data_IF_661365392957
#
_entry.id   IF_661365392957
#
_cell.length_a   1.000
_cell.length_b   1.000
_cell.length_c   1.000
_cell.angle_alpha   90.00
_cell.angle_beta   90.00
_cell.angle_gamma   90.00
#
_symmetry.space_group_name_H-M   'P 1'
#
loop_
_entity.id
_entity.type
_entity.pdbx_description
1 polymer ?
#
# COMPACT_ATOMS: atom_id res chain seq x y z
N UNK A 1 -17.14 -13.22 20.39
CA UNK A 1 -15.93 -13.83 20.40
C UNK A 1 -14.57 -12.84 21.29
N UNK A 2 -13.76 -13.58 22.17
CA UNK A 2 -12.90 -14.01 22.66
C UNK A 2 -11.65 -12.68 21.96
N UNK A 3 -11.13 -11.34 22.11
CA UNK A 3 -10.14 -10.40 22.23
C UNK A 3 -8.91 -11.08 22.08
N UNK A 4 -8.14 -10.70 20.67
CA UNK A 4 -6.99 -11.23 20.42
C UNK A 4 -5.85 -9.90 20.37
N UNK A 5 -5.09 -10.23 21.40
CA UNK A 5 -4.20 -8.92 22.03
C UNK A 5 -3.10 -9.36 20.89
N UNK A 6 -2.29 -8.52 20.63
CA UNK A 6 -1.38 -8.08 19.76
C UNK A 6 -0.35 -7.84 20.67
N UNK A 7 1.00 -8.72 20.87
CA UNK A 7 1.43 -8.70 22.24
C UNK A 7 2.98 -8.02 21.67
N UNK A 8 3.10 -7.88 20.58
CA UNK A 8 4.47 -6.79 19.67
C UNK A 8 3.99 -5.52 19.54
N UNK A 9 4.85 -4.80 19.54
CA UNK A 9 5.14 -3.43 19.27
C UNK A 9 4.87 -3.02 17.51
N UNK A 10 4.78 -4.01 17.21
CA UNK A 10 4.13 -3.94 15.49
C UNK A 10 2.67 -3.26 15.15
N UNK A 11 2.63 -2.19 14.81
CA UNK A 11 1.33 -1.58 14.32
C UNK A 11 0.09 -2.32 13.45
N UNK A 12 -0.49 -2.67 13.95
CA UNK A 12 -1.77 -3.44 13.17
C UNK A 12 -2.51 -2.78 12.29
N UNK A 13 -2.75 -2.50 10.66
CA UNK A 13 -4.28 -1.63 10.64
C UNK A 13 -3.97 -2.23 9.22
N UNK A 14 -4.91 -1.34 8.43
CA UNK A 14 -5.89 -2.06 6.90
C UNK A 14 -5.65 -0.73 6.27
N UNK A 15 -5.96 -1.09 5.23
CA UNK A 15 -6.15 -0.86 3.70
C UNK A 15 -7.42 -0.16 3.65
N UNK A 16 -8.04 0.74 3.25
CA UNK A 16 -9.05 1.10 3.27
C UNK A 16 -9.41 0.56 2.00
N UNK A 17 -9.33 -0.10 1.08
CA UNK A 17 -9.82 -0.47 -0.42
C UNK A 17 -10.80 -2.07 0.03
N UNK A 18 -11.07 -2.41 1.10
CA UNK A 18 -12.15 -3.22 1.79
C UNK A 18 -13.69 -2.78 1.76
N UNK A 19 -13.75 -1.39 1.36
CA UNK A 19 -14.51 -0.37 1.77
C UNK A 19 -15.28 -0.18 -0.10
N UNK A 20 -14.47 -0.68 -0.81
CA UNK A 20 -14.55 -0.93 -2.56
C UNK A 20 -14.09 0.07 -2.50
N UNK A 21 -13.29 0.54 -4.43
CA UNK A 21 -12.85 1.82 -4.83
C UNK A 21 -14.07 2.62 -5.48
N UNK A 22 -15.07 2.27 -6.47
CA UNK A 22 -16.13 2.85 -6.72
C UNK A 22 -17.32 2.51 -6.33
N UNK A 23 -17.84 3.26 -5.51
CA UNK A 23 -19.03 3.42 -4.54
C UNK A 23 -18.24 3.32 -2.90
N UNK A 24 -16.77 3.17 -2.89
CA UNK A 24 -16.85 2.88 -1.32
C UNK A 24 -15.50 4.58 -1.20
N UNK A 25 -15.03 4.70 -2.20
CA UNK A 25 -13.42 5.56 -2.52
C UNK A 25 -13.33 7.02 -3.30
N UNK A 26 -13.88 5.93 -4.42
CA UNK A 26 -13.65 7.02 -5.52
C UNK A 26 -14.39 8.23 -5.21
N UNK A 27 -14.04 9.44 -5.70
CA UNK A 27 -15.24 10.60 -5.84
C UNK A 27 -15.80 10.50 -7.11
N UNK A 28 -17.43 11.46 -7.38
CA UNK A 28 -18.11 11.69 -8.33
C UNK A 28 -17.28 12.36 -9.35
N UNK A 29 -17.90 12.66 -10.53
CA UNK A 29 -17.65 13.84 -11.32
C UNK A 29 -17.27 15.39 -10.84
N UNK A 30 -17.96 15.43 -9.69
CA UNK A 30 -17.94 16.90 -8.79
C UNK A 30 -17.03 17.03 -7.70
N UNK A 31 -16.49 15.50 -7.38
CA UNK A 31 -15.32 15.31 -6.67
C UNK A 31 -15.67 14.85 -5.27
N UNK A 32 -17.01 14.78 -4.71
CA UNK A 32 -18.01 14.23 -3.89
C UNK A 32 -17.50 13.00 -3.98
N UNK A 33 -16.65 12.70 -2.16
CA UNK A 33 -16.73 11.57 -1.88
C UNK A 33 -17.72 10.73 -1.58
N UNK A 34 -18.36 8.99 -2.17
CA UNK A 34 -19.41 7.91 -1.46
C UNK A 34 -20.16 8.53 -0.24
N UNK A 35 -21.18 8.25 -0.28
CA UNK A 35 -22.35 8.49 0.92
C UNK A 35 -22.97 7.33 1.11
N UNK A 36 -23.27 6.62 2.19
CA UNK A 36 -24.61 6.10 2.65
C UNK A 36 -25.89 6.86 2.40
N UNK A 37 -27.22 6.58 2.28
CA UNK A 37 -28.86 6.64 2.39
C UNK A 37 -28.57 8.09 3.25
N UNK A 38 -28.07 7.64 4.52
CA UNK A 38 -28.41 8.67 5.54
C UNK A 38 -27.27 9.75 5.79
N UNK A 39 -26.17 9.98 4.76
CA UNK A 39 -25.13 11.18 4.34
C UNK A 39 -23.97 10.93 4.98
N UNK A 40 -23.88 9.79 5.37
CA UNK A 40 -22.27 9.62 6.17
C UNK A 40 -21.06 8.96 4.91
N UNK A 41 -20.08 9.54 5.23
CA UNK A 41 -19.10 9.12 4.46
C UNK A 41 -19.17 7.32 4.26
N UNK A 42 -19.15 6.62 2.65
CA UNK A 42 -19.24 5.31 2.91
C UNK A 42 -18.07 4.65 4.04
N UNK A 43 -16.75 4.94 3.44
CA UNK A 43 -15.92 4.77 4.36
C UNK A 43 -15.18 4.68 5.53
N UNK A 44 -16.41 6.03 6.00
CA UNK A 44 -16.08 5.74 7.64
C UNK A 44 -17.19 4.96 8.00
N UNK A 45 -18.33 4.45 7.63
CA UNK A 45 -19.34 3.47 7.86
C UNK A 45 -19.25 2.11 7.98
N UNK A 46 -18.01 1.85 6.60
CA UNK A 46 -17.46 0.77 6.88
C UNK A 46 -16.39 0.26 7.44
N UNK A 47 -15.73 1.66 7.60
CA UNK A 47 -14.27 1.62 8.98
C UNK A 47 -15.18 1.18 10.57
N UNK A 48 -16.31 1.74 10.67
CA UNK A 48 -16.96 1.39 12.16
C UNK A 48 -17.30 0.36 12.15
N UNK A 49 -17.93 -0.15 11.11
CA UNK A 49 -18.08 -1.92 10.83
C UNK A 49 -16.81 -2.72 10.98
N UNK A 50 -16.03 -2.39 10.41
CA UNK A 50 -14.90 -3.74 10.62
C UNK A 50 -14.28 -3.14 12.10
N UNK A 51 -14.17 -2.18 12.55
CA UNK A 51 -14.13 -1.87 14.15
C UNK A 51 -14.67 -2.83 15.01
N UNK A 52 -16.18 -2.72 14.90
CA UNK A 52 -17.24 -3.47 15.30
C UNK A 52 -17.22 -5.23 15.43
N UNK A 53 -16.42 -5.85 14.07
CA UNK A 53 -16.23 -7.30 14.11
C UNK A 53 -14.95 -7.64 13.92
N UNK A 54 -14.48 -6.86 13.94
CA UNK A 54 -12.73 -7.16 14.42
C UNK A 54 -12.00 -7.51 16.08
N UNK A 55 -11.75 -8.38 15.90
CA UNK A 55 -11.51 -9.21 17.27
C UNK A 55 -9.73 -8.73 17.79
N UNK A 56 -9.18 -8.29 16.36
CA UNK A 56 -8.10 -7.68 16.84
C UNK A 56 -8.27 -5.91 16.89
N UNK A 57 -7.50 -5.29 18.00
CA UNK A 57 -7.65 -3.75 17.65
C UNK A 57 -6.44 -3.39 16.23
N UNK A 58 -7.52 -2.44 15.82
CA UNK A 58 -6.59 -2.16 14.73
C UNK A 58 -6.02 -0.86 15.29
N UNK A 59 -4.57 0.04 15.26
CA UNK A 59 -3.96 0.72 14.78
C UNK A 59 -3.88 2.08 14.12
N UNK A 60 -4.19 1.77 12.86
CA UNK A 60 -3.75 2.29 11.87
C UNK A 60 -5.16 2.80 10.68
N UNK A 61 -4.63 3.09 9.43
CA UNK A 61 -5.69 3.00 8.51
C UNK A 61 -4.52 3.43 7.17
N UNK A 62 -4.64 3.07 6.15
CA UNK A 62 -4.28 3.77 4.84
C UNK A 62 -5.25 4.12 4.16
N UNK A 63 -5.28 5.59 3.69
CA UNK A 63 -6.10 6.00 2.93
C UNK A 63 -5.66 6.67 1.59
N UNK A 64 -6.43 5.76 0.28
CA UNK A 64 -5.51 6.82 -0.68
C UNK A 64 -5.90 8.09 -1.10
N UNK A 65 -5.45 8.86 -1.25
CA UNK A 65 -5.02 10.23 -1.67
C UNK A 65 -5.47 10.04 -2.86
N UNK A 66 -6.90 10.46 -3.62
CA UNK A 66 -7.39 10.83 -4.97
C UNK A 66 -7.66 12.11 -5.41
N UNK A 67 -6.95 12.17 -6.31
CA UNK A 67 -6.97 13.62 -7.32
C UNK A 67 -8.56 13.87 -7.84
N UNK A 68 -8.83 14.91 -7.44
CA UNK A 68 -10.48 15.22 -7.29
C UNK A 68 -11.08 14.94 -6.34
N UNK A 69 -10.76 14.56 -5.41
CA UNK A 69 -11.42 14.53 -4.23
C UNK A 69 -11.62 15.94 -3.61
N UNK A 70 -12.49 16.32 -3.58
CA UNK A 70 -12.88 17.47 -2.78
C UNK A 70 -12.17 17.72 -1.03
N UNK A 71 -11.51 18.66 -0.58
CA UNK A 71 -10.98 19.04 0.58
C UNK A 71 -11.95 18.73 1.42
N UNK A 72 -13.07 19.22 1.63
CA UNK A 72 -14.15 18.75 2.43
C UNK A 72 -14.18 17.53 3.06
N UNK A 73 -14.44 16.72 1.67
CA UNK A 73 -15.39 15.28 2.16
C UNK A 73 -13.66 14.82 2.64
N UNK A 74 -12.29 15.06 1.98
CA UNK A 74 -10.97 14.27 2.48
C UNK A 74 -10.68 14.63 3.82
N UNK A 75 -11.15 15.78 4.48
CA UNK A 75 -10.60 16.33 5.38
C UNK A 75 -11.99 15.50 6.46
N UNK A 76 -13.01 15.17 6.07
CA UNK A 76 -14.28 14.56 7.06
C UNK A 76 -13.90 13.59 7.13
N UNK A 77 -13.55 12.49 6.21
CA UNK A 77 -12.65 11.32 6.20
C UNK A 77 -11.73 11.03 7.23
N UNK A 78 -10.69 12.18 7.13
CA UNK A 78 -9.33 12.45 7.98
C UNK A 78 -10.00 12.58 9.47
N UNK A 79 -10.46 13.15 9.72
CA UNK A 79 -10.96 13.78 11.05
C UNK A 79 -11.53 12.34 11.45
N UNK A 80 -13.23 12.13 10.77
CA UNK A 80 -13.39 10.84 11.37
C UNK A 80 -12.71 9.38 11.30
N UNK A 81 -11.68 9.10 10.88
CA UNK A 81 -10.55 8.05 11.24
C UNK A 81 -9.43 8.30 12.52
N UNK A 82 -9.65 9.90 12.75
CA UNK A 82 -8.85 10.28 13.60
C UNK A 82 -9.88 10.32 14.59
N UNK A 83 -10.92 10.66 14.73
CA UNK A 83 -12.00 10.38 15.64
C UNK A 83 -12.25 8.88 15.90
N UNK A 84 -12.33 7.45 15.12
CA UNK A 84 -11.91 6.22 15.25
C UNK A 84 -11.04 6.12 16.22
N UNK A 85 -10.05 7.01 16.42
CA UNK A 85 -8.87 6.43 17.66
C UNK A 85 -7.73 5.71 16.42
N UNK A 86 -7.94 6.26 15.26
CA UNK A 86 -6.89 5.24 13.88
C UNK A 86 -5.51 5.92 13.53
N UNK A 87 -4.21 5.98 13.62
CA UNK A 87 -3.43 6.55 13.18
C UNK A 87 -3.68 6.56 11.20
N UNK A 88 -3.12 7.89 11.11
CA UNK A 88 -3.56 7.64 9.52
C UNK A 88 -2.19 7.58 8.92
N UNK A 89 -2.34 6.69 7.48
CA UNK A 89 -1.49 6.43 6.13
C UNK A 89 -1.83 7.25 4.97
N UNK A 90 -1.05 7.50 4.33
CA UNK A 90 -1.58 7.87 2.88
C UNK A 90 -1.27 7.27 2.00
N UNK A 91 -1.95 6.78 1.03
CA UNK A 91 -1.31 6.18 -0.69
C UNK A 91 -1.66 7.19 -1.42
N UNK A 92 -0.81 7.38 -2.00
CA UNK A 92 -0.11 8.68 -2.99
C UNK A 92 -0.83 8.11 -4.51
N UNK A 93 -1.99 8.56 -4.98
CA UNK A 93 -2.42 8.07 -6.10
C UNK A 93 -2.22 8.73 -7.24
N UNK A 94 -1.52 8.23 -8.28
CA UNK A 94 -0.88 8.72 -9.80
C UNK A 94 -2.04 8.28 -10.64
N UNK A 95 -2.70 8.91 -11.67
CA UNK A 95 -3.54 8.01 -12.70
C UNK A 95 -3.24 8.76 -14.43
N UNK A 96 -3.61 8.27 -15.01
CA UNK A 96 -3.49 9.08 -16.50
C UNK A 96 -2.38 9.55 -17.04
N UNK A 97 -0.89 9.20 -16.28
CA UNK A 97 0.52 9.82 -16.52
C UNK A 97 1.37 8.72 -16.21
N UNK A 98 2.35 8.50 -16.86
CA UNK A 98 3.35 7.28 -17.03
C UNK A 98 4.53 7.81 -16.14
N UNK A 99 5.10 7.79 -14.87
CA UNK A 99 6.34 8.30 -13.97
C UNK A 99 7.37 7.81 -15.16
N UNK A 100 7.69 6.86 -15.68
CA UNK A 100 8.48 6.55 -16.18
C UNK A 100 8.79 7.64 -17.93
N UNK A 101 7.42 8.34 -18.11
CA UNK A 101 8.08 9.53 -19.35
C UNK A 101 8.29 10.14 -18.85
N UNK A 102 9.20 11.28 -19.38
CA UNK A 102 9.47 12.70 -19.04
C UNK A 102 8.27 13.56 -19.44
N UNK A 103 8.03 13.47 -20.44
CA UNK A 103 6.76 14.23 -21.37
C UNK A 103 5.61 14.05 -20.44
N UNK A 104 5.35 12.89 -18.93
CA UNK A 104 4.27 12.96 -17.97
C UNK A 104 4.61 13.32 -16.40
N UNK A 105 6.32 13.94 -17.00
CA UNK A 105 6.82 14.53 -15.24
C UNK A 105 6.17 15.34 -14.23
N UNK A 106 5.86 16.31 -15.38
CA UNK A 106 4.77 17.57 -14.21
C UNK A 106 3.42 17.00 -14.25
N UNK A 107 2.72 16.30 -14.36
CA UNK A 107 1.54 15.41 -14.36
C UNK A 107 1.23 14.87 -13.07
N UNK A 108 2.18 14.03 -13.15
CA UNK A 108 2.70 12.78 -12.25
C UNK A 108 3.26 13.57 -10.71
N UNK A 109 4.23 14.88 -11.06
CA UNK A 109 4.75 15.78 -10.00
C UNK A 109 3.56 15.99 -9.49
N UNK A 110 2.70 16.95 -9.95
CA UNK A 110 1.34 17.74 -9.56
C UNK A 110 0.11 17.04 -8.56
N UNK A 111 0.44 15.68 -9.28
CA UNK A 111 -0.80 14.99 -8.14
C UNK A 111 0.04 14.47 -7.10
N UNK A 112 1.40 13.82 -6.88
CA UNK A 112 2.31 13.51 -5.93
C UNK A 112 2.64 14.71 -4.88
N UNK A 113 2.35 16.00 -5.39
CA UNK A 113 2.69 17.28 -4.33
C UNK A 113 1.51 17.07 -3.80
N UNK A 114 0.07 17.42 -4.39
CA UNK A 114 -1.31 17.63 -3.56
C UNK A 114 -1.44 16.58 -2.65
N UNK A 115 -0.93 14.60 -2.97
CA UNK A 115 -0.90 14.08 -1.75
C UNK A 115 -0.06 14.34 -0.55
N UNK A 116 1.10 14.88 -0.82
CA UNK A 116 1.93 15.03 0.11
C UNK A 116 1.81 16.49 0.95
N UNK A 117 1.12 17.19 0.25
CA UNK A 117 0.67 18.51 1.08
C UNK A 117 -0.12 18.66 2.01
N UNK A 118 -1.41 17.25 1.37
CA UNK A 118 -2.56 16.74 2.34
C UNK A 118 -2.46 16.00 3.35
N UNK A 119 -0.99 15.26 3.48
CA UNK A 119 -0.12 14.41 4.42
C UNK A 119 0.44 15.18 5.45
N UNK A 120 1.16 16.38 4.85
CA UNK A 120 1.76 17.00 5.85
C UNK A 120 0.80 18.13 6.85
N UNK A 121 -0.28 18.43 6.01
CA UNK A 121 -1.81 19.06 6.75
C UNK A 121 -2.33 18.33 7.82
N UNK A 122 -2.46 16.94 7.87
CA UNK A 122 -2.73 16.27 8.40
C UNK A 122 -2.08 15.20 9.15
N UNK A 123 -0.37 15.43 9.30
CA UNK A 123 0.61 14.86 10.26
C UNK A 123 0.87 13.64 10.27
N UNK A 124 0.36 13.40 8.87
CA UNK A 124 0.78 11.97 8.38
C UNK A 124 2.45 11.70 8.16
N UNK A 125 2.86 11.31 9.10
CA UNK A 125 4.39 10.33 8.82
C UNK A 125 4.89 9.74 8.02
N UNK A 126 3.87 8.90 7.57
CA UNK A 126 4.54 7.85 6.30
C UNK A 126 3.38 7.88 4.92
N UNK A 127 4.02 8.33 4.27
CA UNK A 127 3.67 7.95 3.10
C UNK A 127 3.56 7.04 1.80
N UNK A 128 3.32 6.20 1.31
CA UNK A 128 2.95 4.99 0.22
C UNK A 128 2.77 5.69 -1.11
N UNK A 129 2.95 4.81 -1.84
CA UNK A 129 2.66 4.36 -3.49
C UNK A 129 3.12 3.70 -4.52
N UNK A 130 2.61 3.76 -5.76
CA UNK A 130 2.30 3.23 -6.37
C UNK A 130 3.26 3.66 -7.96
N UNK A 131 3.54 5.01 -7.13
CA UNK A 131 4.16 5.72 -8.45
C UNK A 131 5.47 5.51 -9.37
N UNK A 132 5.64 4.44 -9.98
CA UNK A 132 7.22 4.21 -10.45
C UNK A 132 6.67 3.62 -11.83
N UNK A 133 5.36 3.57 -12.00
CA UNK A 133 5.17 2.84 -13.61
C UNK A 133 3.34 3.17 -13.45
N UNK A 134 2.73 3.08 -14.55
CA UNK A 134 1.56 3.65 -14.84
C UNK A 134 0.81 2.43 -14.80
N UNK A 135 -0.51 2.29 -13.90
CA UNK A 135 -0.61 1.34 -14.10
C UNK A 135 -1.94 0.76 -14.83
N UNK A 136 -1.73 -0.17 -15.31
CA UNK A 136 -2.07 -0.96 -16.77
C UNK A 136 -2.11 -0.19 -17.92
N UNK A 137 -1.41 0.27 -18.25
CA UNK A 137 -0.86 1.14 -19.28
C UNK A 137 -1.02 -0.20 -20.50
N UNK A 138 0.07 -1.08 -20.55
CA UNK A 138 -0.21 -2.58 -21.29
C UNK A 138 1.43 -2.31 -22.09
N UNK A 139 2.23 -0.91 -21.65
CA UNK A 139 3.36 -0.76 -22.38
C UNK A 139 4.45 -1.70 -22.19
N UNK A 140 5.29 -2.01 -23.19
CA UNK A 140 6.52 -3.12 -23.23
C UNK A 140 6.84 -3.29 -21.89
N UNK A 141 7.69 -4.54 -21.23
CA UNK A 141 8.43 -4.23 -19.91
C UNK A 141 9.89 -3.58 -20.75
N UNK A 142 10.30 -2.33 -20.21
CA UNK A 142 11.55 -1.88 -20.21
C UNK A 142 13.26 -3.22 -19.32
N UNK A 143 14.03 -3.41 -20.23
CA UNK A 143 15.59 -3.80 -19.84
C UNK A 143 16.25 -3.58 -20.16
N UNK A 144 17.51 -3.86 -19.59
CA UNK A 144 18.97 -3.08 -19.86
C UNK A 144 18.67 -2.04 -19.51
N UNK A 145 19.39 -0.94 -20.70
CA UNK A 145 19.47 0.43 -20.63
C UNK A 145 18.22 1.19 -20.76
N UNK A 146 16.84 0.68 -21.36
CA UNK A 146 16.01 1.02 -20.80
C UNK A 146 15.13 0.68 -19.63
N UNK A 147 15.63 -0.14 -18.85
CA UNK A 147 15.17 -0.12 -17.24
C UNK A 147 15.87 0.81 -16.07
N UNK A 148 17.13 0.77 -16.80
CA UNK A 148 18.35 2.15 -15.95
C UNK A 148 17.63 3.25 -16.24
N UNK A 149 17.45 3.57 -17.59
CA UNK A 149 16.61 4.97 -18.19
C UNK A 149 15.09 5.30 -17.17
N UNK A 150 14.72 4.38 -16.65
CA UNK A 150 13.82 4.43 -16.31
C UNK A 150 13.51 4.74 -14.97
N UNK A 151 14.76 3.89 -14.19
CA UNK A 151 15.26 3.92 -12.53
C UNK A 151 15.53 5.81 -12.54
N UNK A 152 16.60 5.63 -13.52
CA UNK A 152 17.17 7.16 -13.42
C UNK A 152 15.69 8.51 -13.37
N UNK A 153 15.03 8.03 -14.14
CA UNK A 153 13.64 9.18 -14.20
C UNK A 153 12.54 8.99 -12.92
N UNK A 154 12.71 7.89 -12.18
CA UNK A 154 12.03 7.75 -11.48
C UNK A 154 12.33 8.42 -10.42
N UNK A 155 13.94 7.94 -9.89
CA UNK A 155 14.25 8.85 -8.96
C UNK A 155 14.82 9.92 -8.89
N UNK A 156 14.69 10.81 -9.99
CA UNK A 156 14.35 12.51 -10.64
C UNK A 156 13.19 12.58 -9.93
N UNK A 157 12.19 12.30 -10.86
CA UNK A 157 11.20 12.60 -10.22
C UNK A 157 10.80 12.55 -8.82
N UNK A 158 11.30 11.62 -7.87
CA UNK A 158 10.32 11.69 -6.86
C UNK A 158 11.29 12.02 -5.98
N UNK A 159 13.00 12.77 -6.53
CA UNK A 159 13.81 13.73 -5.33
C UNK A 159 13.40 15.15 -5.45
N UNK A 160 12.17 15.39 -7.03
CA UNK A 160 11.96 16.81 -7.16
C UNK A 160 10.93 16.96 -5.99
N UNK A 161 9.58 15.84 -6.24
CA UNK A 161 9.14 15.69 -5.05
C UNK A 161 8.81 15.77 -3.52
N UNK A 162 10.24 15.28 -3.05
CA UNK A 162 10.90 15.46 -2.15
C UNK A 162 11.00 17.06 -1.82
N UNK A 163 11.70 17.62 -3.09
CA UNK A 163 12.39 18.86 -2.79
C UNK A 163 11.22 19.71 -2.63
N UNK A 164 10.40 20.23 -3.56
CA UNK A 164 9.16 20.82 -3.79
C UNK A 164 8.61 20.60 -3.03
N UNK A 165 7.80 19.49 -2.41
CA UNK A 165 7.31 19.50 -1.06
C UNK A 165 8.22 20.01 0.45
N UNK A 166 9.08 19.66 0.40
CA UNK A 166 10.03 20.85 1.13
C UNK A 166 10.19 19.34 2.51
N UNK A 167 10.25 18.15 1.94
CA UNK A 167 9.84 16.90 2.85
C UNK A 167 11.40 16.72 4.38
N UNK A 168 12.19 17.69 3.71
CA UNK A 168 13.51 17.66 4.77
C UNK A 168 13.07 18.02 6.28
N UNK A 169 12.82 17.47 7.00
CA UNK A 169 12.38 18.17 8.26
C UNK A 169 11.00 18.25 8.36
N UNK A 170 10.08 17.75 7.53
CA UNK A 170 8.63 17.93 7.86
C UNK A 170 7.88 16.56 8.48
N UNK A 171 6.59 16.10 8.31
CA UNK A 171 6.30 15.57 9.79
C UNK A 171 6.23 14.02 8.92
N UNK A 172 6.45 13.81 7.43
CA UNK A 172 6.41 13.11 6.63
C UNK A 172 8.29 12.38 6.76
N UNK A 173 7.94 11.64 7.50
CA UNK A 173 9.47 10.66 7.73
C UNK A 173 10.06 9.76 6.93
N UNK A 174 8.97 9.01 6.02
CA UNK A 174 9.27 8.14 5.27
C UNK A 174 8.78 8.30 3.78
N UNK A 175 8.47 7.72 2.38
CA UNK A 175 7.60 7.15 1.76
C UNK A 175 7.84 5.56 1.47
N UNK A 176 7.10 5.06 1.32
CA UNK A 176 6.89 3.56 1.05
C UNK A 176 6.62 3.33 -0.42
N UNK A 177 7.35 2.94 -1.38
CA UNK A 177 6.98 2.66 -2.67
C UNK A 177 6.42 1.00 -2.87
N UNK A 178 5.42 1.25 -3.61
CA UNK A 178 5.39 -0.34 -3.91
C UNK A 178 5.48 -0.84 -5.50
N UNK A 179 6.03 -1.86 -6.05
CA UNK A 179 6.15 -2.74 -7.08
C UNK A 179 4.36 -3.31 -7.08
N UNK A 180 3.99 -3.08 -8.73
CA UNK A 180 2.77 -4.22 -8.49
C UNK A 180 2.99 -5.73 -9.75
N UNK A 181 2.57 -6.86 -9.70
CA UNK A 181 2.77 -7.79 -10.52
C UNK A 181 2.16 -7.57 -12.18
N UNK A 182 3.18 -8.46 -12.66
CA UNK A 182 3.26 -8.65 -13.96
C UNK A 182 1.41 -8.42 -14.35
N UNK A 183 1.13 -7.84 -15.12
CA UNK A 183 -0.19 -7.34 -15.92
C UNK A 183 -0.77 -6.36 -15.38
N UNK A 184 -0.65 -5.74 -14.07
CA UNK A 184 -0.36 -4.62 -13.71
C UNK A 184 0.52 -3.47 -13.65
N UNK A 185 1.39 -4.24 -13.66
CA UNK A 185 2.85 -3.55 -14.09
C UNK A 185 3.47 -4.40 -15.39
N UNK A 186 4.49 -3.95 -15.91
CA UNK A 186 5.42 -4.49 -16.79
C UNK A 186 6.91 -4.54 -16.28
N UNK A 187 7.39 -3.54 -16.03
CA UNK A 187 8.52 -2.46 -15.66
C UNK A 187 9.15 -2.89 -14.40
N UNK A 188 8.44 -2.41 -13.84
CA UNK A 188 8.76 -2.79 -12.05
C UNK A 188 7.76 -3.70 -11.24
N UNK A 189 8.43 -5.43 -11.70
CA UNK A 189 7.19 -6.46 -11.25
C UNK A 189 8.10 -6.88 -10.56
N UNK A 190 8.66 -6.54 -9.46
CA UNK A 190 9.66 -7.15 -8.19
C UNK A 190 9.93 -6.27 -7.69
N UNK A 191 10.09 -7.21 -6.26
CA UNK A 191 11.05 -6.39 -5.55
C UNK A 191 12.92 -6.17 -5.50
N UNK A 192 13.25 -6.77 -6.48
CA UNK A 192 14.44 -6.54 -6.85
C UNK A 192 14.72 -5.25 -7.80
N UNK A 193 13.94 -5.17 -8.72
CA UNK A 193 13.61 -4.04 -9.69
C UNK A 193 12.89 -2.71 -8.85
N UNK A 194 12.46 -2.68 -7.86
CA UNK A 194 11.90 -1.74 -7.21
C UNK A 194 13.31 -1.38 -6.17
N UNK A 195 13.91 -2.15 -5.47
CA UNK A 195 14.83 -1.75 -4.79
C UNK A 195 16.04 -1.09 -5.60
N UNK A 196 16.12 -1.42 -6.81
CA UNK A 196 17.54 -0.38 -7.80
C UNK A 196 16.65 1.19 -8.02
N UNK A 197 15.59 1.49 -8.20
CA UNK A 197 14.83 2.21 -8.30
C UNK A 197 15.43 2.75 -5.99
N UNK A 198 14.53 2.61 -5.57
CA UNK A 198 14.96 2.83 -4.30
C UNK A 198 16.41 3.57 -3.71
N UNK A 199 16.97 2.79 -4.06
CA UNK A 199 18.97 3.06 -4.31
C UNK A 199 19.07 4.32 -5.02
N UNK A 200 18.34 4.32 -6.01
CA UNK A 200 18.77 5.79 -6.82
C UNK A 200 18.10 6.53 -6.58
N UNK A 201 16.81 6.68 -5.72
CA UNK A 201 16.02 7.76 -5.54
C UNK A 201 16.74 8.00 -4.04
N UNK A 202 17.10 7.41 -2.81
CA UNK A 202 17.96 7.89 -1.61
C UNK A 202 19.43 8.31 -1.71
N UNK A 203 19.84 7.81 -2.97
CA UNK A 203 21.26 8.19 -3.05
C UNK A 203 21.42 9.75 -3.41
N UNK A 204 19.89 10.57 -4.45
CA UNK A 204 19.95 11.81 -4.37
C UNK A 204 18.94 12.76 -3.50
N UNK A 205 18.69 11.95 -2.67
CA UNK A 205 17.94 12.25 -1.07
C UNK A 205 19.20 12.79 -0.12
N UNK A 206 20.63 11.85 -0.37
CA UNK A 206 21.70 11.92 0.42
C UNK A 206 21.41 11.33 1.98
N UNK A 207 22.37 11.45 2.90
CA UNK A 207 22.05 11.14 4.37
C UNK A 207 22.37 9.79 4.71
N UNK A 208 22.93 9.30 6.29
CA UNK A 208 22.53 8.12 6.43
C UNK A 208 21.08 7.16 6.74
N UNK A 209 20.35 7.91 6.63
CA UNK A 209 18.46 7.70 7.16
C UNK A 209 17.94 7.23 5.39
N UNK A 210 17.66 6.22 5.30
CA UNK A 210 16.73 5.90 3.92
C UNK A 210 15.35 6.45 3.97
N UNK A 211 14.91 7.58 3.20
CA UNK A 211 13.86 7.99 3.22
C UNK A 211 12.81 7.51 1.92
N UNK A 212 13.42 6.94 1.20
CA UNK A 212 12.45 5.96 0.30
C UNK A 212 12.38 4.57 0.98
N UNK A 213 11.48 3.80 1.07
CA UNK A 213 11.35 2.56 1.80
C UNK A 213 10.88 1.83 0.02
N UNK A 214 10.71 0.69 0.87
CA UNK A 214 9.87 -0.55 0.38
C UNK A 214 8.58 -0.60 1.11
N UNK A 215 7.24 -0.85 0.16
CA UNK A 215 6.24 -1.46 1.02
C UNK A 215 6.25 -2.71 0.11
N UNK A 216 6.84 -3.69 0.86
CA UNK A 216 6.57 -5.05 0.86
C UNK A 216 5.28 -6.03 1.12
N UNK A 217 4.58 -6.14 -0.18
CA UNK A 217 3.23 -6.65 -0.53
C UNK A 217 3.47 -8.09 -0.54
N UNK A 218 2.63 -9.13 0.12
CA UNK A 218 2.97 -10.63 -0.27
C UNK A 218 2.24 -11.36 -1.39
N UNK A 219 1.10 -10.58 -1.75
CA UNK A 219 0.55 -11.01 -3.02
C UNK A 219 1.06 -10.77 -4.65
N UNK A 220 1.82 -9.49 -4.64
CA UNK A 220 2.76 -9.17 -5.11
C UNK A 220 4.06 -9.66 -5.34
N UNK A 221 4.71 -9.82 -4.23
CA UNK A 221 5.83 -10.74 -4.47
C UNK A 221 5.85 -12.41 -4.87
N UNK A 222 4.00 -12.89 -4.66
CA UNK A 222 3.82 -14.37 -5.01
C UNK A 222 3.50 -14.34 -6.53
N UNK A 223 2.90 -13.39 -7.07
CA UNK A 223 2.48 -12.82 -8.45
C UNK A 223 3.47 -12.67 -9.24
N UNK A 224 4.99 -12.48 -8.78
CA UNK A 224 6.10 -11.86 -9.38
C UNK A 224 7.05 -13.27 -9.63
N UNK A 225 7.57 -12.91 -10.79
CA UNK A 225 8.33 -14.11 -11.13
C UNK A 225 9.68 -14.55 -10.08
N UNK A 226 9.73 -14.17 -8.71
CA UNK A 226 11.00 -14.75 -7.99
C UNK A 226 10.51 -15.82 -7.10
N UNK A 227 10.75 -16.73 -6.81
CA UNK A 227 10.59 -17.62 -5.73
C UNK A 227 10.72 -16.96 -4.04
N UNK A 228 9.90 -17.73 -3.30
CA UNK A 228 9.79 -17.16 -1.81
C UNK A 228 11.62 -17.02 -1.11
N UNK A 229 12.40 -17.93 -1.19
CA UNK A 229 14.00 -18.15 -1.24
C UNK A 229 14.29 -16.70 -1.39
N UNK A 230 14.11 -15.88 -3.38
CA UNK A 230 14.98 -15.38 -3.40
C UNK A 230 14.47 -13.49 -2.83
N UNK A 231 12.67 -13.91 -2.95
CA UNK A 231 12.02 -12.89 -1.97
C UNK A 231 13.03 -12.77 -0.44
N UNK A 232 13.13 -13.63 -0.18
CA UNK A 232 13.57 -13.51 1.28
C UNK A 232 15.59 -13.01 1.68
N UNK A 233 16.05 -13.30 0.45
CA UNK A 233 17.21 -12.91 0.65
C UNK A 233 17.43 -11.20 0.10
N UNK A 234 16.78 -10.82 -0.84
CA UNK A 234 16.22 -9.49 -1.10
C UNK A 234 16.01 -8.58 0.00
N UNK A 235 14.84 -9.19 0.56
CA UNK A 235 14.07 -8.37 2.06
C UNK A 235 15.61 -8.42 3.17
N UNK A 236 16.11 -9.65 2.84
CA UNK A 236 17.47 -9.50 4.28
C UNK A 236 18.61 -8.13 3.57
N UNK A 237 19.03 -8.42 2.52
CA UNK A 237 20.06 -7.61 1.97
C UNK A 237 19.11 -5.62 1.90
N UNK A 238 17.83 -5.51 2.18
CA UNK A 238 16.98 -4.54 2.13
C UNK A 238 17.31 -4.14 3.35
N UNK A 239 16.80 -4.98 4.30
CA UNK A 239 16.42 -4.86 5.75
C UNK A 239 18.05 -3.84 6.44
N UNK A 240 19.04 -4.95 5.96
CA UNK A 240 20.70 -4.01 6.50
C UNK A 240 21.06 -2.93 5.93
N UNK A 241 20.13 -2.49 4.54
CA UNK A 241 20.56 -1.35 4.22
C UNK A 241 19.71 -0.01 4.91
N UNK A 242 18.30 -0.35 4.97
CA UNK A 242 17.61 0.38 6.09
C UNK A 242 16.26 0.84 5.24
N UNK A 243 16.28 0.34 4.05
CA UNK A 243 15.14 0.34 2.85
C UNK A 243 14.10 -0.44 2.89
N UNK A 244 13.46 -1.17 3.78
CA UNK A 244 12.20 -2.08 4.18
C UNK A 244 11.58 -0.72 4.69
N UNK A 245 10.02 -0.78 4.74
CA UNK A 245 9.13 -0.19 5.26
C UNK A 245 7.97 -1.25 5.38
N UNK A 246 6.81 -0.53 5.10
CA UNK A 246 5.22 -1.10 5.61
C UNK A 246 5.16 -2.69 4.83
N UNK A 247 4.53 -3.22 5.23
CA UNK A 247 4.47 -4.81 4.90
C UNK A 247 2.59 -4.90 4.92
N UNK A 248 2.55 -5.27 3.41
CA UNK A 248 1.21 -5.38 3.33
C UNK A 248 0.89 -7.00 3.18
N UNK A 249 0.07 -7.56 4.09
CA UNK A 249 -0.56 -8.91 4.45
C UNK A 249 -1.89 -8.79 3.49
N UNK A 250 -2.02 -9.37 1.76
CA UNK A 250 -2.62 -9.52 0.98
C UNK A 250 -2.69 -11.24 0.63
N UNK A 251 -3.64 -11.57 -0.09
CA UNK A 251 -3.44 -13.09 -0.78
C UNK A 251 -3.56 -13.09 -2.18
N UNK A 252 -2.76 -13.47 -2.74
CA UNK A 252 -2.94 -13.90 -4.41
C UNK A 252 -4.18 -13.80 -4.76
N UNK A 253 -4.16 -13.77 -6.19
CA UNK A 253 -4.79 -14.08 -7.58
C UNK A 253 -6.08 -12.96 -6.81
N UNK A 254 -7.09 -12.86 -6.05
CA UNK A 254 -7.82 -11.34 -5.70
C UNK A 254 -7.52 -10.86 -4.86
N UNK A 255 -6.33 -10.56 -4.34
CA UNK A 255 -5.89 -10.16 -2.93
C UNK A 255 -7.12 -10.06 -1.69
N UNK A 256 -7.99 -11.16 -2.00
CA UNK A 256 -9.24 -11.44 -1.30
C UNK A 256 -8.86 -12.07 0.55
N UNK A 257 -9.74 -12.59 0.91
CA UNK A 257 -9.86 -13.31 2.20
C UNK A 257 -8.10 -14.04 2.37
N UNK A 258 -7.79 -13.83 3.31
CA UNK A 258 -6.00 -14.54 3.65
C UNK A 258 -6.12 -15.99 3.97
N UNK A 259 -7.29 -16.17 3.59
CA UNK A 259 -7.38 -17.56 4.01
C UNK A 259 -7.13 -18.51 2.22
N UNK A 260 -6.86 -17.75 1.56
CA UNK A 260 -6.40 -18.16 -0.05
C UNK A 260 -5.09 -18.15 -0.39
N UNK A 261 -4.03 -17.32 0.92
CA UNK A 261 -2.81 -17.16 1.04
C UNK A 261 -2.15 -18.88 1.08
N UNK A 262 -1.04 -18.81 -0.20
CA UNK A 262 -0.71 -20.00 -0.05
C UNK A 262 0.91 -20.39 0.47
N UNK A 263 1.22 -19.45 1.72
CA UNK A 263 1.99 -19.67 2.37
C UNK A 263 2.96 -18.42 2.37
N UNK A 264 2.54 -17.40 1.70
CA UNK A 264 3.75 -16.32 1.14
C UNK A 264 3.35 -15.00 2.36
N UNK A 265 2.25 -14.88 2.63
CA UNK A 265 2.11 -13.68 4.25
C UNK A 265 3.27 -14.76 4.88
N UNK A 266 3.24 -15.56 5.26
CA UNK A 266 3.80 -16.00 5.83
C UNK A 266 5.14 -16.14 6.16
N UNK A 267 6.06 -16.92 5.15
CA UNK A 267 7.27 -16.93 4.51
C UNK A 267 7.73 -15.15 4.82
N UNK A 268 7.21 -14.48 4.05
CA UNK A 268 7.81 -12.78 3.56
C UNK A 268 7.57 -12.24 5.29
N UNK A 269 6.52 -12.38 5.51
CA UNK A 269 6.39 -11.34 7.16
C UNK A 269 7.18 -12.03 7.86
N UNK A 270 7.56 -13.21 7.97
CA UNK A 270 9.04 -13.77 8.31
C UNK A 270 9.73 -13.26 7.97
N UNK A 271 10.46 -13.30 7.18
CA UNK A 271 11.31 -12.33 6.92
C UNK A 271 12.16 -11.02 7.26
N UNK A 272 10.80 -10.29 6.63
CA UNK A 272 10.75 -8.64 7.45
C UNK A 272 10.92 -9.09 8.44
N UNK A 273 10.43 -9.34 9.28
CA UNK A 273 10.52 -9.59 10.94
C UNK A 273 12.32 -9.84 11.23
N UNK A 274 12.48 -10.53 10.70
CA UNK A 274 13.88 -11.37 11.01
C UNK A 274 15.18 -10.12 10.93
N UNK A 275 14.41 -8.98 9.66
CA UNK A 275 15.28 -7.90 10.12
C UNK A 275 15.32 -6.64 11.11
N UNK A 276 14.80 -6.77 12.09
CA UNK A 276 14.35 -5.79 13.08
C UNK A 276 13.86 -4.29 12.28
N UNK A 277 13.41 -4.60 11.03
CA UNK A 277 12.91 -2.87 10.70
C UNK A 277 10.89 -3.16 10.64
N UNK A 278 10.81 -4.62 10.79
CA UNK A 278 9.17 -4.20 10.85
C UNK A 278 8.26 -3.77 12.10
N UNK A 279 7.80 -2.55 11.60
CA UNK A 279 6.95 -1.61 12.53
C UNK A 279 5.45 -1.68 12.10
N UNK A 280 4.55 -1.68 10.74
CA UNK A 280 3.59 -1.97 10.74
C UNK A 280 3.57 -2.76 9.21
N UNK A 281 2.14 -3.57 9.74
CA UNK A 281 1.53 -4.52 9.09
C UNK A 281 0.22 -4.03 8.39
N UNK A 282 0.00 -4.03 7.67
CA UNK A 282 -1.56 -3.65 6.84
C UNK A 282 -2.32 -4.87 6.21
N UNK A 283 -3.47 -5.17 6.73
CA UNK A 283 -3.97 -6.06 5.99
C UNK A 283 -4.75 -5.81 4.86
N UNK A 284 -4.58 -6.12 3.85
CA UNK A 284 -5.19 -5.68 2.26
C UNK A 284 -6.21 -6.50 1.92
N UNK A 285 -7.37 -6.06 1.38
CA UNK A 285 -8.52 -6.66 0.96
C UNK A 285 -8.92 -5.87 -0.45
N UNK A 286 -9.04 -6.67 -1.16
CA UNK A 286 -9.83 -5.93 -2.50
C UNK A 286 -11.30 -6.70 -3.04
N UNK A 287 -12.41 -5.80 -3.11
CA UNK A 287 -13.25 -6.25 -3.47
C UNK A 287 -13.32 -7.11 -5.15
N UNK A 288 -13.69 -8.55 -4.95
CA UNK A 288 -13.16 -8.72 -5.97
C UNK A 288 -14.97 -8.30 -7.21
N UNK A 289 -15.63 -7.58 -6.89
CA UNK A 289 -17.08 -7.45 -7.78
C UNK A 289 -17.02 -5.61 -7.86
N UNK A 290 -15.64 -5.21 -7.72
CA UNK A 290 -15.33 -3.46 -7.68
C UNK A 290 -15.31 -3.31 -9.28
N UNK A 291 -15.96 -2.49 -9.85
CA UNK A 291 -15.89 -2.28 -11.31
C UNK A 291 -14.73 -1.43 -11.27
N UNK A 292 -13.83 -1.21 -10.84
CA UNK A 292 -12.83 -0.14 -10.58
C UNK A 292 -11.58 -1.31 -11.65
N UNK A 293 -12.10 -2.73 -10.81
CA UNK A 293 -10.75 -3.86 -11.35
C UNK A 293 -11.22 -4.55 -12.69
N UNK A 294 -12.17 -3.88 -13.29
CA UNK A 294 -12.94 -5.18 -14.46
C UNK A 294 -11.45 -5.22 -15.73
N UNK A 295 -10.93 -4.04 -15.95
CA UNK A 295 -9.59 -4.45 -16.53
C UNK A 295 -8.58 -5.45 -15.96
N UNK A 296 -8.71 -5.56 -14.74
CA UNK A 296 -7.68 -6.83 -14.19
C UNK A 296 -8.18 -8.10 -13.95
N UNK A 297 -9.42 -8.51 -14.10
CA UNK A 297 -10.28 -9.03 -14.28
C UNK A 297 -10.45 -10.04 -15.83
N UNK A 298 -10.44 -9.00 -16.58
CA UNK A 298 -9.94 -9.62 -18.15
C UNK A 298 -9.02 -9.84 -18.50
N UNK A 299 -7.88 -9.31 -17.51
CA UNK A 299 -7.17 -9.87 -18.38
C UNK A 299 -6.21 -10.98 -17.54
N UNK A 300 -7.25 -11.11 -16.29
CA UNK A 300 -6.48 -12.24 -15.08
C UNK A 300 -8.11 -12.84 -14.53
N UNK A 301 -8.52 -14.00 -15.34
CA UNK A 301 -9.98 -13.91 -14.86
C UNK A 301 -10.30 -14.81 -13.55
N UNK A 302 -8.69 -15.22 -12.69
CA UNK A 302 -8.91 -15.60 -11.30
C UNK A 302 -9.07 -14.70 -10.12
N UNK A 303 -8.47 -12.83 -10.82
CA UNK A 303 -8.57 -11.88 -9.98
C UNK A 303 -9.54 -11.88 -9.76
N UNK A 304 -11.14 -11.91 -10.47
CA UNK A 304 -12.25 -12.15 -10.04
C UNK A 304 -13.18 -13.20 -9.05
N UNK A 305 -12.96 -14.11 -8.74
CA UNK A 305 -12.80 -15.34 -7.88
C UNK A 305 -13.33 -14.81 -6.57
N UNK A 306 -14.58 -14.53 -6.46
CA UNK A 306 -14.97 -14.45 -4.53
C UNK A 306 -14.36 -15.55 -3.88
N UNK A 307 -13.55 -15.01 -3.30
CA UNK A 307 -12.82 -15.83 -2.10
C UNK A 307 -13.36 -15.31 -0.94
N UNK A 308 -14.42 -15.12 -0.42
CA UNK A 308 -14.69 -14.10 0.94
C UNK A 308 -15.99 -15.51 1.06
N UNK A 309 -15.93 -16.82 0.57
CA UNK A 309 -16.54 -18.05 1.57
C UNK A 309 -18.29 -17.54 2.42
N UNK A 310 -18.88 -16.59 1.17
CA UNK A 310 -20.18 -16.00 1.31
C UNK A 310 -20.19 -14.72 2.56
N UNK A 311 -18.92 -14.25 3.35
CA UNK A 311 -19.22 -13.52 4.17
C UNK A 311 -18.62 -12.16 3.45
N UNK A 312 -18.86 -11.05 4.12
CA UNK A 312 -18.84 -9.80 3.82
C UNK A 312 -17.29 -9.24 3.98
N UNK A 313 -16.65 -8.34 3.08
CA UNK A 313 -15.28 -7.80 3.04
C UNK A 313 -14.94 -7.69 4.03
N UNK A 314 -16.64 -6.63 5.51
CA UNK A 314 -15.70 -6.18 6.54
C UNK A 314 -15.08 -7.87 7.80
N UNK A 315 -16.09 -9.05 6.97
CA UNK A 315 -15.55 -9.86 8.08
C UNK A 315 -14.42 -10.48 7.89
N UNK A 316 -14.51 -11.05 6.30
CA UNK A 316 -12.53 -11.19 5.93
C UNK A 316 -11.70 -10.59 6.31
N UNK A 317 -11.73 -8.87 6.29
CA UNK A 317 -10.87 -8.03 6.72
C UNK A 317 -10.45 -8.36 8.45
N UNK A 318 -11.60 -9.19 9.19
CA UNK A 318 -11.71 -8.54 10.62
C UNK A 318 -10.86 -10.29 10.96
N UNK A 319 -11.30 -10.96 10.04
CA UNK A 319 -10.59 -12.31 9.84
C UNK A 319 -8.73 -12.54 9.26
N UNK A 320 -8.48 -11.50 8.97
CA UNK A 320 -7.37 -11.04 8.13
C UNK A 320 -6.99 -10.73 9.51
N UNK A 321 -7.01 -9.38 10.06
CA UNK A 321 -6.72 -9.07 11.16
C UNK A 321 -5.75 -10.13 12.53
N UNK A 322 -7.02 -10.79 12.46
CA UNK A 322 -7.17 -11.87 13.62
C UNK A 322 -5.82 -12.46 13.19
N UNK A 323 -5.85 -13.10 12.05
CA UNK A 323 -4.82 -13.73 11.32
C UNK A 323 -3.43 -13.60 11.65
N UNK A 324 -3.35 -12.09 10.62
CA UNK A 324 -1.97 -11.15 10.94
C UNK A 324 -1.51 -11.16 12.55
N UNK A 325 -2.53 -10.53 13.90
CA UNK A 325 -1.88 -10.59 14.97
C UNK A 325 -1.47 -11.64 15.92
N UNK A 326 -1.90 -13.14 15.20
CA UNK A 326 -2.09 -14.56 15.75
C UNK A 326 -0.16 -14.72 14.97
N UNK A 327 -0.20 -14.60 13.93
CA UNK A 327 1.45 -14.54 13.16
C UNK A 327 2.16 -13.98 14.04
N UNK A 328 2.08 -12.78 14.30
CA UNK A 328 3.09 -11.42 15.25
C UNK A 328 3.47 -12.01 16.45
N UNK A 329 2.19 -12.48 16.75
CA UNK A 329 2.37 -13.29 18.55
C UNK A 329 3.19 -14.40 18.38
N UNK A 330 2.79 -15.13 17.46
CA UNK A 330 4.24 -16.81 16.95
C UNK A 330 4.87 -16.19 17.30
N UNK A 331 5.76 -15.16 15.95
CA UNK A 331 7.23 -14.37 16.04
C UNK A 331 7.57 -14.07 17.26
N UNK A 332 6.80 -13.21 17.84
CA UNK A 332 7.48 -13.26 19.02
C UNK A 332 7.72 -14.09 20.33
N UNK A 333 6.46 -14.94 20.41
CA UNK A 333 6.86 -16.03 21.15
C UNK A 333 7.70 -17.09 20.32
N UNK A 334 8.39 -16.77 19.17
CA UNK A 334 9.80 -17.42 18.82
C UNK A 334 10.92 -16.69 19.26
N UNK A 335 11.14 -16.03 19.86
CA UNK A 335 11.96 -14.83 20.03
C UNK A 335 12.89 -14.13 18.50
N UNK A 336 11.91 -14.03 17.16
CA UNK A 336 11.88 -13.81 16.19
C UNK A 336 12.12 -11.80 15.75
N UNK A 337 10.96 -11.52 16.62
CA UNK A 337 10.34 -10.09 17.22
C UNK A 337 10.61 -10.05 18.67
#
# INVERSE_FOLDING_TARGET
>A
MAEIINKTDIELGVVATHSGWVGGIVPDEDGKAPRTSDGELVVLAEMKKLQKLSRAKLDGVQIPVIPGTRSEDFNEICDGMKGLGLKLYFVLMVGGADPMNPDDESAVTDQLLTGLEAAKNHGVTIVSSTSIEEWMSGSPRKDGAEFEAAVEQNARLHHRCYTEAGLAGSCVESWHVEFLRPGEFATFTDIGRLWKFLQAANSLVGGDTKFFKSLTDAAHCGDSALTIPQNEELIAEMGATGELGCFHASALTTRGCLSTDDGWIGSLLTAVAKTGTLEHVFVELFRHDDAALQALRDLDPGHGIDTTDGRDYNECTADGLADVAHRLNNLKARGIL
#
